data_IF_878633793543
#
_entry.id   IF_878633793543
#
_cell.length_a   1.000
_cell.length_b   1.000
_cell.length_c   1.000
_cell.angle_alpha   90.00
_cell.angle_beta   90.00
_cell.angle_gamma   90.00
#
_symmetry.space_group_name_H-M   'P 1'
#
loop_
_entity.id
_entity.type
_entity.pdbx_description
1 polymer ?
#
# COMPACT_ATOMS: atom_id res chain seq x y z
N UNK A 1 0.76 -25.01 -13.90
CA UNK A 1 1.64 -24.42 -12.59
C UNK A 1 2.89 -24.59 -11.77
N UNK A 2 3.31 -23.19 -10.91
CA UNK A 2 4.47 -23.13 -10.43
C UNK A 2 3.94 -24.03 -9.43
N UNK A 3 4.94 -25.09 -8.80
CA UNK A 3 4.59 -26.06 -7.49
C UNK A 3 5.00 -24.43 -6.23
N UNK A 4 4.03 -24.74 -4.98
CA UNK A 4 4.32 -24.00 -4.12
C UNK A 4 5.46 -24.01 -3.54
N UNK A 5 6.36 -23.47 -3.11
CA UNK A 5 7.40 -23.49 -2.87
C UNK A 5 8.14 -22.61 -1.46
N UNK A 6 8.71 -22.74 -0.40
CA UNK A 6 9.28 -21.85 0.55
C UNK A 6 10.54 -21.45 0.50
N UNK A 7 11.44 -21.96 -0.35
CA UNK A 7 12.57 -21.50 -1.24
C UNK A 7 12.34 -20.58 -1.95
N UNK A 8 12.98 -19.48 -1.51
CA UNK A 8 13.68 -17.78 -2.86
C UNK A 8 14.31 -18.89 -3.53
N UNK A 9 14.01 -18.25 -5.18
CA UNK A 9 15.13 -18.76 -5.95
C UNK A 9 16.40 -17.91 -5.36
N UNK A 10 17.34 -18.37 -6.74
CA UNK A 10 18.62 -17.87 -6.85
C UNK A 10 18.52 -16.40 -7.25
N UNK A 11 17.42 -15.41 -7.83
CA UNK A 11 17.44 -14.18 -8.64
C UNK A 11 16.81 -13.85 -7.34
N UNK A 12 15.74 -14.52 -6.82
CA UNK A 12 14.95 -13.38 -5.56
C UNK A 12 16.07 -13.39 -4.14
N UNK A 13 16.75 -14.06 -3.94
CA UNK A 13 18.05 -14.21 -2.96
C UNK A 13 19.01 -13.06 -3.18
N UNK A 14 19.16 -12.90 -4.34
CA UNK A 14 20.18 -12.10 -4.66
C UNK A 14 19.29 -10.51 -4.46
N UNK A 15 18.26 -10.43 -5.41
CA UNK A 15 17.33 -9.35 -5.21
C UNK A 15 17.30 -9.12 -3.69
N UNK A 16 17.12 -9.88 -2.71
CA UNK A 16 16.59 -9.38 -1.50
C UNK A 16 17.99 -9.18 -0.99
N UNK A 17 18.72 -10.08 -0.87
CA UNK A 17 20.44 -9.02 -0.64
C UNK A 17 20.19 -7.89 -1.10
N UNK A 18 20.61 -7.32 -2.24
CA UNK A 18 20.26 -6.21 -3.13
C UNK A 18 20.01 -4.95 -2.38
N UNK A 19 18.77 -5.07 -2.07
CA UNK A 19 17.54 -4.27 -1.79
C UNK A 19 17.89 -4.20 -0.27
N UNK A 20 18.37 -5.58 0.63
CA UNK A 20 18.50 -4.93 2.22
C UNK A 20 19.95 -4.13 2.55
N UNK A 21 20.83 -4.14 1.68
CA UNK A 21 22.15 -3.50 1.21
C UNK A 21 21.75 -1.87 1.23
N UNK A 22 21.05 -1.78 0.18
CA UNK A 22 20.15 -0.25 -0.05
C UNK A 22 19.06 -0.08 0.99
N UNK A 23 18.34 -0.70 1.85
CA UNK A 23 17.89 -0.25 2.96
C UNK A 23 18.50 -0.04 4.18
N UNK A 24 19.45 -0.86 4.39
CA UNK A 24 20.91 -0.67 5.30
C UNK A 24 21.23 0.44 5.56
N UNK A 25 22.35 0.61 4.29
CA UNK A 25 22.99 1.68 3.90
C UNK A 25 22.55 3.04 3.82
N UNK A 26 21.01 3.04 3.15
CA UNK A 26 20.62 4.54 2.73
C UNK A 26 19.45 4.86 3.61
N UNK A 27 18.46 3.94 3.88
CA UNK A 27 17.21 4.06 4.29
C UNK A 27 17.02 4.52 5.86
N UNK A 28 17.75 2.97 6.13
CA UNK A 28 17.90 3.43 7.87
C UNK A 28 18.37 4.33 8.59
N UNK A 29 19.62 4.41 7.96
CA UNK A 29 20.31 6.21 8.85
C UNK A 29 19.97 7.07 8.38
N UNK A 30 18.55 7.37 7.23
CA UNK A 30 17.70 8.80 7.11
C UNK A 30 16.58 8.89 7.57
N UNK A 31 16.13 7.30 8.42
CA UNK A 31 14.40 7.37 8.85
C UNK A 31 14.18 8.72 9.93
N UNK A 32 15.02 8.83 10.67
CA UNK A 32 14.75 9.61 12.23
C UNK A 32 14.93 10.92 11.29
N UNK A 33 15.92 11.70 10.07
CA UNK A 33 15.62 12.92 9.91
C UNK A 33 14.57 12.78 8.73
N UNK A 34 14.03 12.67 8.24
CA UNK A 34 12.61 12.44 7.23
C UNK A 34 11.51 12.05 8.28
N UNK A 35 11.50 11.13 8.91
CA UNK A 35 10.41 11.31 10.32
C UNK A 35 10.10 13.03 10.81
N UNK A 36 11.24 13.33 11.02
CA UNK A 36 11.43 15.07 12.14
C UNK A 36 10.88 16.20 10.87
N UNK A 37 11.24 15.72 9.84
CA UNK A 37 10.88 16.67 8.12
C UNK A 37 9.31 16.63 7.91
N UNK A 38 9.01 15.77 8.23
CA UNK A 38 7.36 15.35 7.72
C UNK A 38 7.41 16.03 5.97
N UNK A 39 8.46 15.36 5.68
CA UNK A 39 8.58 16.09 4.14
C UNK A 39 8.73 14.80 3.00
N UNK A 40 8.84 14.79 1.78
CA UNK A 40 8.73 13.66 0.86
C UNK A 40 10.13 13.39 0.75
N UNK A 41 10.83 12.67 0.57
CA UNK A 41 12.46 12.30 0.60
C UNK A 41 12.88 12.17 -0.55
N UNK A 42 12.58 13.34 -1.68
CA UNK A 42 12.73 13.32 -3.03
C UNK A 42 14.36 12.47 -3.29
N UNK A 43 15.55 12.98 -2.85
CA UNK A 43 16.33 12.79 -2.84
C UNK A 43 17.13 10.84 -2.92
N UNK A 44 16.17 10.38 -2.24
CA UNK A 44 16.15 9.05 -1.58
C UNK A 44 14.99 7.95 -3.12
N UNK A 45 14.13 8.97 -3.29
CA UNK A 45 13.50 8.45 -4.09
C UNK A 45 13.98 8.20 -5.25
N UNK A 46 14.77 9.23 -5.65
CA UNK A 46 15.64 9.34 -6.88
C UNK A 46 16.81 9.01 -6.71
N UNK A 47 17.62 8.45 -6.16
CA UNK A 47 18.79 7.37 -5.96
C UNK A 47 18.09 6.05 -6.25
N UNK A 48 17.07 5.68 -5.47
CA UNK A 48 16.26 4.25 -5.45
C UNK A 48 16.00 4.12 -7.57
N UNK A 49 15.43 5.46 -8.02
CA UNK A 49 15.35 5.49 -9.61
C UNK A 49 16.27 4.82 -10.05
N UNK A 50 17.56 5.62 -9.70
CA UNK A 50 18.90 5.55 -10.50
C UNK A 50 19.43 4.12 -10.39
N UNK A 51 19.41 2.88 -9.33
CA UNK A 51 20.00 2.11 -9.30
C UNK A 51 18.68 0.98 -9.80
N UNK A 52 17.18 1.43 -10.55
CA UNK A 52 16.66 0.79 -11.09
C UNK A 52 15.53 0.29 -10.25
N UNK A 53 15.35 0.82 -8.62
CA UNK A 53 14.17 0.19 -7.67
C UNK A 53 12.64 0.61 -7.87
N UNK A 54 13.12 1.79 -8.39
CA UNK A 54 11.75 2.66 -8.52
C UNK A 54 11.72 3.10 -9.85
N UNK A 55 10.86 2.59 -10.95
CA UNK A 55 10.29 2.53 -11.82
C UNK A 55 9.09 1.49 -12.47
N UNK A 56 8.63 1.56 -13.57
CA UNK A 56 8.03 0.86 -14.42
C UNK A 56 8.79 -0.77 -14.84
N UNK A 57 9.51 -0.67 -15.21
CA UNK A 57 10.26 -2.15 -15.70
C UNK A 57 10.57 -2.78 -14.22
N UNK A 58 11.00 -2.17 -13.06
CA UNK A 58 11.42 -2.93 -11.90
C UNK A 58 9.79 -3.47 -11.42
N UNK A 59 8.60 -2.91 -11.81
CA UNK A 59 7.18 -3.09 -11.68
C UNK A 59 6.71 -4.28 -11.99
N UNK A 60 7.35 -3.96 -13.63
CA UNK A 60 6.79 -5.29 -14.51
C UNK A 60 7.47 -6.31 -14.57
N UNK A 61 8.75 -6.45 -14.53
CA UNK A 61 9.57 -7.54 -14.01
C UNK A 61 8.82 -8.30 -12.72
N UNK A 62 8.57 -7.68 -11.48
CA UNK A 62 8.31 -8.10 -10.39
C UNK A 62 6.43 -8.84 -10.37
N UNK A 63 6.00 -7.68 -12.01
CA UNK A 63 4.41 -8.46 -11.07
C UNK A 63 4.49 -9.47 -12.46
N UNK A 64 4.95 -9.56 -13.54
CA UNK A 64 4.53 -10.37 -14.33
C UNK A 64 6.07 -11.23 -15.22
N UNK A 65 7.04 -10.98 -14.76
CA UNK A 65 8.61 -11.73 -14.55
C UNK A 65 8.31 -12.94 -14.24
N UNK A 66 8.10 -12.62 -12.80
CA UNK A 66 7.83 -13.77 -11.32
C UNK A 66 6.98 -14.51 -11.14
N UNK A 67 6.67 -16.05 -11.64
CA UNK A 67 5.54 -16.39 -11.60
C UNK A 67 5.40 -17.04 -10.36
N UNK A 68 6.24 -16.86 -9.30
CA UNK A 68 5.82 -17.10 -7.88
C UNK A 68 4.98 -16.08 -7.02
N UNK A 69 5.46 -14.61 -7.61
CA UNK A 69 4.59 -13.51 -7.01
C UNK A 69 5.20 -13.28 -5.78
N UNK A 70 6.46 -13.96 -5.85
CA UNK A 70 7.09 -13.40 -4.17
C UNK A 70 8.15 -12.31 -4.49
N UNK A 71 9.04 -11.78 -5.53
CA UNK A 71 9.53 -10.99 -5.66
C UNK A 71 9.17 -9.59 -5.56
N UNK A 72 7.31 -9.14 -5.84
CA UNK A 72 7.66 -8.18 -4.90
C UNK A 72 7.39 -7.85 -3.25
N UNK A 73 6.81 -9.18 -2.53
CA UNK A 73 6.70 -8.80 -1.51
C UNK A 73 7.84 -8.74 -0.74
N UNK A 74 8.79 -9.74 -1.26
CA UNK A 74 10.91 -9.46 -1.03
C UNK A 74 10.86 -8.32 -0.90
N UNK A 75 11.23 -7.73 -1.87
CA UNK A 75 11.35 -6.15 -1.96
C UNK A 75 10.65 -5.29 -0.92
N UNK A 76 9.61 -5.39 -0.91
CA UNK A 76 8.67 -4.49 0.09
C UNK A 76 8.91 -4.91 1.74
N UNK A 77 9.46 -5.99 2.38
CA UNK A 77 9.72 -6.38 3.55
C UNK A 77 11.18 -6.01 3.47
N UNK A 78 11.94 -5.92 2.33
CA UNK A 78 13.47 -5.27 2.65
C UNK A 78 13.41 -3.35 3.18
N UNK A 79 12.24 -3.04 2.09
CA UNK A 79 12.89 -1.67 2.18
C UNK A 79 11.57 -0.93 3.41
N UNK A 80 10.62 -1.88 4.22
CA UNK A 80 10.12 -1.57 5.38
C UNK A 80 11.14 -1.91 6.19
N UNK A 81 12.01 -2.52 6.11
CA UNK A 81 13.00 -3.05 7.15
C UNK A 81 13.62 -1.98 7.39
N UNK A 82 14.12 -1.18 6.55
CA UNK A 82 14.91 0.20 6.14
C UNK A 82 14.49 1.20 7.18
N UNK A 83 13.16 1.76 6.47
CA UNK A 83 12.51 2.61 6.94
C UNK A 83 11.06 2.60 6.37
N UNK A 84 9.55 2.59 7.50
CA UNK A 84 8.17 2.36 6.57
C UNK A 84 8.11 3.38 5.92
N UNK A 85 8.49 4.69 6.95
CA UNK A 85 7.49 6.55 5.65
C UNK A 85 8.17 6.43 4.69
N UNK A 86 9.92 6.67 4.47
CA UNK A 86 10.66 6.15 2.94
C UNK A 86 10.11 5.06 2.27
N UNK A 87 9.85 3.70 2.64
CA UNK A 87 9.89 3.34 1.72
C UNK A 87 8.29 3.15 1.05
N UNK A 88 7.56 3.63 2.36
CA UNK A 88 6.35 4.40 1.70
C UNK A 88 6.60 5.18 0.41
N UNK A 89 7.14 6.13 0.39
CA UNK A 89 7.55 7.12 -0.20
C UNK A 89 8.28 6.48 -1.60
N UNK A 90 8.67 5.34 -1.66
CA UNK A 90 9.30 4.90 -2.77
C UNK A 90 8.16 4.12 -3.41
N UNK A 91 7.47 3.43 -2.67
CA UNK A 91 6.25 2.44 -3.56
C UNK A 91 5.11 3.11 -3.81
N UNK A 92 4.68 4.34 -2.64
CA UNK A 92 3.09 4.59 -3.05
C UNK A 92 2.64 5.10 -4.28
N UNK A 93 3.51 5.17 -5.28
CA UNK A 93 3.00 5.32 -6.73
C UNK A 93 2.59 3.89 -7.43
N UNK A 94 3.13 2.84 -6.82
CA UNK A 94 2.57 1.63 -7.63
C UNK A 94 1.09 1.20 -7.34
N UNK A 95 0.23 2.16 -5.89
CA UNK A 95 -1.29 1.88 -5.72
C UNK A 95 -1.47 2.35 -7.09
N UNK A 96 -1.69 3.82 -7.76
CA UNK A 96 -1.84 4.33 -8.83
C UNK A 96 -2.16 3.08 -10.17
N UNK A 97 -0.48 2.86 -9.95
CA UNK A 97 -0.11 2.08 -11.60
C UNK A 97 -1.28 0.43 -11.27
N UNK A 98 -1.41 -0.28 -9.88
CA UNK A 98 -2.55 -0.89 -9.91
C UNK A 98 -4.07 -0.20 -10.10
N UNK A 99 -3.87 0.84 -9.81
CA UNK A 99 -5.43 1.23 -10.08
C UNK A 99 -5.86 1.00 -11.58
N UNK A 100 -4.39 1.89 -12.46
CA UNK A 100 -4.90 1.89 -13.98
C UNK A 100 -4.52 0.36 -14.77
N UNK A 101 -3.79 -0.24 -14.19
CA UNK A 101 -3.41 -1.68 -14.80
C UNK A 101 -4.98 -2.95 -14.79
N UNK A 102 -5.36 -2.51 -13.44
CA UNK A 102 -6.81 -3.03 -13.24
C UNK A 102 -7.99 -2.76 -13.90
N UNK A 103 -8.46 -1.76 -14.37
CA UNK A 103 -9.41 -1.05 -14.66
C UNK A 103 -9.21 -0.45 -16.01
N UNK A 104 -8.21 0.10 -16.92
CA UNK A 104 -7.65 0.48 -18.42
C UNK A 104 -7.46 -0.38 -19.30
N UNK A 105 -7.28 -0.17 -20.40
CA UNK A 105 -7.35 -0.90 -21.39
C UNK A 105 -5.64 -0.97 -22.04
N UNK A 106 -5.09 -1.05 -22.63
CA UNK A 106 -3.40 -1.84 -22.89
C UNK A 106 -3.33 -0.29 -22.65
N UNK A 107 -3.86 0.18 -24.13
CA UNK A 107 -3.71 1.49 -24.52
C UNK A 107 -3.29 2.62 -22.95
N UNK A 108 -4.10 2.42 -22.19
CA UNK A 108 -4.63 3.28 -21.39
C UNK A 108 -3.39 2.66 -19.85
N UNK A 109 -2.94 1.60 -20.36
CA UNK A 109 -2.02 0.80 -19.74
C UNK A 109 -0.23 1.66 -19.93
N UNK A 110 0.00 1.57 -21.08
CA UNK A 110 1.12 2.05 -21.72
C UNK A 110 1.65 3.22 -21.70
N UNK A 111 0.40 4.10 -22.00
CA UNK A 111 0.27 5.90 -21.66
C UNK A 111 0.46 5.88 -20.15
N UNK A 112 -0.03 5.55 -19.16
CA UNK A 112 -0.27 6.39 -18.42
C UNK A 112 0.72 5.98 -16.72
N UNK A 113 0.57 4.42 -17.26
CA UNK A 113 1.67 3.75 -15.73
C UNK A 113 2.97 4.58 -15.96
N UNK A 114 3.61 4.67 -17.06
CA UNK A 114 5.11 5.05 -17.15
C UNK A 114 4.97 6.39 -16.34
N UNK A 115 4.26 7.30 -16.49
CA UNK A 115 3.80 8.55 -15.62
C UNK A 115 3.55 8.69 -14.38
N UNK A 116 3.80 7.54 -13.80
CA UNK A 116 3.22 7.75 -12.45
C UNK A 116 4.99 6.81 -11.71
N UNK A 117 6.06 7.45 -12.27
CA UNK A 117 6.88 6.91 -12.03
C UNK A 117 8.06 7.83 -12.51
N UNK A 118 8.22 8.24 -13.61
CA UNK A 118 8.92 9.10 -14.57
C UNK A 118 10.10 8.00 -14.97
N UNK A 119 11.12 8.63 -14.98
CA UNK A 119 13.09 8.53 -14.66
C UNK A 119 13.88 8.66 -13.72
N UNK A 120 15.13 8.38 -13.71
CA UNK A 120 15.68 8.57 -12.74
C UNK A 120 16.43 9.68 -13.08
N UNK A 121 15.65 10.63 -14.26
CA UNK A 121 16.53 12.10 -14.04
C UNK A 121 15.12 13.16 -13.71
N UNK A 122 13.87 12.48 -13.79
CA UNK A 122 12.36 13.31 -13.50
C UNK A 122 11.88 12.26 -13.19
N UNK A 123 11.64 12.12 -11.75
CA UNK A 123 11.42 11.36 -10.85
C UNK A 123 9.30 11.85 -10.86
N UNK A 124 8.82 11.08 -11.23
CA UNK A 124 7.38 11.41 -10.82
C UNK A 124 6.67 10.83 -10.08
N UNK A 125 5.43 11.28 -9.59
CA UNK A 125 4.55 10.45 -8.46
C UNK A 125 3.25 9.92 -8.78
N UNK A 126 2.52 9.25 -8.68
CA UNK A 126 1.40 7.82 -8.77
C UNK A 126 0.30 8.51 -7.82
N UNK A 127 -0.98 8.97 -7.98
CA UNK A 127 -1.80 9.00 -6.43
C UNK A 127 -3.46 8.19 -6.66
N UNK A 128 -3.78 7.43 -6.03
CA UNK A 128 -4.77 6.97 -5.76
C UNK A 128 -5.59 7.21 -5.02
N UNK A 129 -7.10 7.90 -5.75
CA UNK A 129 -7.73 8.32 -5.00
C UNK A 129 -9.02 8.26 -4.68
N UNK A 130 -9.89 7.50 -3.75
CA UNK A 130 -10.32 6.40 -3.13
C UNK A 130 -11.22 7.28 -2.09
N UNK A 131 -10.54 7.40 -1.09
CA UNK A 131 -11.55 7.92 0.70
C UNK A 131 -11.70 9.25 0.38
N UNK A 132 -13.03 9.55 1.35
CA UNK A 132 -13.46 10.91 1.75
C UNK A 132 -13.24 10.99 2.58
N UNK A 133 -14.14 12.29 2.73
CA UNK A 133 -13.95 12.96 4.50
C UNK A 133 -14.93 11.60 5.37
N UNK A 134 -15.81 11.88 4.51
CA UNK A 134 -17.23 10.96 5.31
C UNK A 134 -16.91 9.02 4.36
N UNK A 135 -16.69 8.84 3.60
CA UNK A 135 -16.09 7.36 3.20
C UNK A 135 -14.81 6.78 3.06
N UNK A 136 -14.53 6.24 4.57
CA UNK A 136 -13.41 5.40 4.44
C UNK A 136 -13.84 3.83 4.14
N UNK A 137 -14.10 3.25 4.91
CA UNK A 137 -14.49 2.06 4.67
C UNK A 137 -15.71 1.84 4.34
N UNK A 138 -17.21 2.92 4.06
CA UNK A 138 -18.07 2.65 3.61
C UNK A 138 -16.98 3.18 1.72
N UNK A 139 -16.45 2.74 1.10
CA UNK A 139 -16.37 3.10 -0.27
C UNK A 139 -17.53 3.22 -1.35
N UNK A 140 -18.64 2.59 -1.03
CA UNK A 140 -19.94 2.59 -1.50
C UNK A 140 -20.89 3.83 -1.42
N UNK A 141 -20.41 4.90 -0.33
CA UNK A 141 -20.98 6.27 -0.38
C UNK A 141 -20.05 7.12 -0.59
N UNK A 142 -19.12 6.55 -1.51
CA UNK A 142 -18.81 8.11 -2.61
C UNK A 142 -19.53 9.03 -3.32
N UNK A 143 -19.12 10.00 -2.28
CA UNK A 143 -19.72 12.10 -3.08
C UNK A 143 -19.02 12.37 -4.25
N UNK A 144 -17.80 12.24 -4.16
CA UNK A 144 -17.51 12.72 -5.47
C UNK A 144 -18.02 12.40 -6.93
N UNK A 145 -18.46 13.66 -7.53
CA UNK A 145 -19.23 13.20 -9.07
C UNK A 145 -18.01 13.36 -10.18
N UNK A 146 -18.80 12.40 -11.17
CA UNK A 146 -18.44 12.54 -12.43
C UNK A 146 -18.97 12.80 -13.15
N UNK A 147 -19.39 13.64 -14.03
CA UNK A 147 -20.45 14.30 -14.98
C UNK A 147 -20.18 13.94 -16.72
N UNK A 148 -21.04 12.90 -17.11
CA UNK A 148 -20.02 13.27 -18.61
C UNK A 148 -20.65 14.59 -19.20
N UNK A 149 -19.73 15.42 -20.32
CA UNK A 149 -20.37 16.45 -20.54
C UNK A 149 -20.18 15.83 -22.82
N UNK A 150 -20.98 15.64 -22.87
CA UNK A 150 -21.19 15.34 -24.23
C UNK A 150 -21.21 15.97 -25.25
N UNK A 151 -21.63 17.12 -25.05
CA UNK A 151 -21.06 18.36 -26.01
C UNK A 151 -19.78 18.29 -26.41
N UNK A 152 -18.41 18.62 -25.16
CA UNK A 152 -17.07 18.44 -25.19
C UNK A 152 -16.87 17.27 -25.20
N UNK A 153 -17.07 16.23 -24.93
CA UNK A 153 -16.52 14.93 -24.84
C UNK A 153 -15.68 14.80 -23.67
N UNK A 154 -16.08 15.39 -22.29
CA UNK A 154 -14.99 15.36 -21.47
C UNK A 154 -16.28 14.80 -19.99
N UNK A 155 -15.59 14.31 -19.27
CA UNK A 155 -15.65 14.52 -18.02
C UNK A 155 -15.50 15.18 -16.76
N UNK A 156 -16.39 15.98 -16.48
CA UNK A 156 -16.31 16.82 -14.93
C UNK A 156 -16.48 16.20 -13.78
N UNK A 157 -15.36 16.57 -12.94
CA UNK A 157 -15.20 15.79 -11.41
C UNK A 157 -15.36 16.88 -10.52
N UNK A 158 -15.93 16.69 -9.35
CA UNK A 158 -16.69 17.64 -8.30
C UNK A 158 -16.61 16.82 -6.79
N UNK A 159 -15.69 17.28 -5.96
CA UNK A 159 -15.62 16.34 -4.64
C UNK A 159 -14.33 16.58 -3.74
N UNK A 160 -14.14 16.14 -2.85
CA UNK A 160 -12.38 15.99 -2.22
C UNK A 160 -12.53 14.62 -1.61
N UNK A 161 -11.10 13.84 -1.56
CA UNK A 161 -10.53 13.00 -1.70
C UNK A 161 -9.44 13.21 -0.25
N UNK A 162 -9.07 12.26 0.84
CA UNK A 162 -9.30 12.67 2.01
C UNK A 162 -7.62 11.25 2.11
N UNK A 163 -7.04 11.74 2.53
CA UNK A 163 -5.91 10.51 3.45
C UNK A 163 -5.32 9.91 1.99
N UNK A 164 -4.91 10.58 0.81
CA UNK A 164 -4.10 10.33 -0.70
C UNK A 164 -2.60 10.46 0.09
N UNK A 165 -2.26 9.51 -0.22
CA UNK A 165 -0.93 9.37 -0.86
C UNK A 165 -0.32 9.61 -1.84
N UNK A 166 0.78 10.86 -2.22
CA UNK A 166 1.03 12.09 -2.75
C UNK A 166 -0.01 12.82 -3.49
N UNK A 167 -1.28 12.74 -2.52
CA UNK A 167 -2.14 13.71 -3.00
C UNK A 167 -1.86 15.39 -3.41
N UNK A 168 -2.29 15.36 -4.15
CA UNK A 168 -1.84 16.97 -4.87
C UNK A 168 -0.83 17.34 -5.23
N UNK A 169 0.83 16.45 -5.16
CA UNK A 169 1.89 16.36 -5.60
C UNK A 169 1.97 15.77 -6.14
N UNK A 170 1.26 14.42 -6.67
CA UNK A 170 1.62 13.24 -8.12
C UNK A 170 1.33 14.10 -9.08
N UNK A 171 2.21 13.57 -10.26
CA UNK A 171 1.88 13.97 -11.29
C UNK A 171 0.58 13.32 -12.52
N UNK A 172 0.18 11.99 -11.88
CA UNK A 172 -0.94 11.56 -12.05
C UNK A 172 -2.06 11.03 -11.20
N UNK A 173 -2.96 11.46 -11.10
CA UNK A 173 -4.10 10.99 -10.04
C UNK A 173 -5.44 10.22 -10.56
N UNK A 174 -5.38 8.58 -10.43
CA UNK A 174 -6.26 8.50 -10.33
C UNK A 174 -7.12 7.79 -9.50
N UNK A 175 -8.82 8.50 -9.71
CA UNK A 175 -9.88 9.18 -8.93
C UNK A 175 -11.16 8.45 -8.82
N UNK A 176 -11.62 7.04 -8.13
CA UNK A 176 -12.83 6.94 -8.08
C UNK A 176 -13.56 7.67 -7.97
N UNK A 177 -14.73 8.21 -8.71
CA UNK A 177 -15.69 8.90 -8.56
C UNK A 177 -17.47 8.33 -9.24
N UNK A 178 -18.03 8.83 -8.33
CA UNK A 178 -19.56 8.10 -8.56
C UNK A 178 -19.92 8.82 -10.04
N UNK A 179 -20.13 8.01 -10.81
CA UNK A 179 -21.16 8.45 -12.28
C UNK A 179 -22.83 8.44 -12.17
N UNK A 180 -23.17 7.54 -10.93
CA UNK A 180 -24.49 7.46 -10.47
C UNK A 180 -24.36 6.83 -9.07
N UNK A 181 -25.09 7.92 -8.66
CA UNK A 181 -25.34 7.85 -6.74
C UNK A 181 -26.36 7.07 -6.67
N UNK A 182 -27.16 6.99 -7.38
CA UNK A 182 -28.51 6.04 -7.10
C UNK A 182 -28.03 3.96 -6.83
N UNK A 183 -26.61 4.04 -8.18
CA UNK A 183 -26.33 2.45 -8.00
C UNK A 183 -24.91 2.34 -6.80
N UNK A 184 -24.55 3.49 -6.03
CA UNK A 184 -23.95 3.45 -5.33
C UNK A 184 -22.47 2.93 -5.48
N UNK A 185 -21.66 2.32 -4.70
CA UNK A 185 -20.75 1.33 -5.37
C UNK A 185 -20.34 0.71 -6.99
N UNK A 186 -21.73 0.67 -7.45
CA UNK A 186 -21.58 0.08 -8.86
C UNK A 186 -22.26 0.94 -9.63
N UNK A 187 -22.71 2.44 -9.63
CA UNK A 187 -22.33 3.71 -9.94
C UNK A 187 -20.87 4.23 -10.14
N UNK A 188 -19.88 3.71 -9.91
CA UNK A 188 -18.72 4.10 -9.79
C UNK A 188 -17.96 4.01 -10.71
N UNK A 189 -16.87 4.95 -11.13
CA UNK A 189 -15.90 4.44 -12.17
C UNK A 189 -14.33 5.47 -12.30
N UNK A 190 -13.28 4.73 -12.04
CA UNK A 190 -12.07 5.55 -11.97
C UNK A 190 -11.38 6.24 -13.21
N UNK A 191 -11.09 7.79 -13.12
CA UNK A 191 -10.85 8.07 -13.82
C UNK A 191 -9.16 8.52 -13.55
N UNK A 192 -8.49 8.63 -14.80
CA UNK A 192 -7.04 9.38 -14.32
C UNK A 192 -7.03 11.48 -15.21
N UNK A 193 -6.53 11.38 -13.63
CA UNK A 193 -6.20 13.02 -13.56
C UNK A 193 -4.80 13.54 -14.36
N UNK A 194 -5.16 13.90 -15.43
CA UNK A 194 -3.26 13.86 -16.59
C UNK A 194 -2.52 15.53 -15.23
N UNK A 195 -1.33 15.57 -15.51
CA UNK A 195 -0.47 16.66 -14.55
C UNK A 195 -1.07 17.76 -15.21
N UNK A 196 -0.84 18.63 -14.55
CA UNK A 196 -1.41 20.11 -14.44
C UNK A 196 -3.01 20.62 -14.82
N UNK A 197 -4.09 19.32 -14.03
CA UNK A 197 -4.99 19.81 -15.27
C UNK A 197 -5.98 20.42 -13.93
N UNK A 198 -6.64 21.87 -14.25
CA UNK A 198 -6.99 22.65 -13.69
C UNK A 198 -8.27 22.21 -13.16
N UNK A 199 -8.29 23.11 -11.67
CA UNK A 199 -9.67 22.41 -10.86
C UNK A 199 -8.97 21.53 -9.70
N UNK A 200 -8.11 20.86 -9.82
CA UNK A 200 -7.35 19.90 -8.97
C UNK A 200 -6.37 20.65 -8.04
N UNK A 201 -6.40 20.80 -6.69
CA UNK A 201 -5.55 21.24 -6.03
C UNK A 201 -5.15 20.08 -4.34
N UNK A 202 -4.07 20.75 -3.62
CA UNK A 202 -4.34 20.07 -2.85
C UNK A 202 -5.14 20.36 -1.63
N UNK A 203 -5.56 19.83 -0.85
CA UNK A 203 -5.92 20.52 0.27
C UNK A 203 -5.33 20.08 1.48
N UNK A 204 -5.99 19.88 2.74
CA UNK A 204 -4.75 19.70 4.03
C UNK A 204 -4.13 18.59 3.33
N UNK A 205 -2.82 19.10 3.95
CA UNK A 205 -1.78 17.84 4.48
C UNK A 205 -1.75 17.76 5.82
N UNK A 206 -1.85 16.53 5.83
CA UNK A 206 -2.07 15.87 7.52
C UNK A 206 -0.70 15.73 8.00
N UNK A 207 -0.95 16.09 9.25
CA UNK A 207 0.03 15.67 10.40
C UNK A 207 -0.09 14.20 10.57
N UNK A 208 0.52 13.13 11.01
CA UNK A 208 0.39 11.86 10.72
C UNK A 208 1.35 11.40 12.43
N UNK A 209 0.81 10.10 12.53
CA UNK A 209 1.43 9.28 13.52
C UNK A 209 2.71 8.83 14.06
N UNK A 210 2.35 8.17 12.45
CA UNK A 210 3.87 7.26 11.98
C UNK A 210 4.09 7.62 10.46
N UNK A 211 4.98 6.82 9.91
CA UNK A 211 4.99 7.25 8.14
C UNK A 211 5.12 8.51 7.77
N UNK A 212 5.82 9.31 8.70
CA UNK A 212 5.77 10.67 8.19
C UNK A 212 6.56 11.06 6.82
N UNK A 213 7.48 10.97 6.97
CA UNK A 213 8.12 11.02 6.10
C UNK A 213 7.28 10.32 4.49
N UNK A 214 6.27 10.11 4.24
CA UNK A 214 5.82 9.43 3.14
C UNK A 214 4.59 10.92 3.06
N UNK A 215 4.16 11.60 2.28
CA UNK A 215 3.07 12.78 1.73
C UNK A 215 2.23 12.45 1.94
N UNK A 216 1.03 12.78 2.15
CA UNK A 216 -0.46 12.54 2.94
C UNK A 216 -1.15 14.04 2.70
N UNK A 217 -2.09 14.19 2.09
CA UNK A 217 -2.88 15.40 1.68
C UNK A 217 -4.71 14.71 1.48
N UNK A 218 -5.20 15.83 1.35
CA UNK A 218 -6.97 15.93 0.86
C UNK A 218 -6.07 16.57 -0.53
N UNK A 219 -6.97 15.63 -1.67
CA UNK A 219 -7.42 15.97 -3.10
C UNK A 219 -8.40 16.65 -3.17
N UNK A 220 -8.76 18.30 -3.88
CA UNK A 220 -9.65 18.97 -4.09
C UNK A 220 -9.76 18.80 -5.56
N UNK A 221 -11.18 18.70 -6.06
CA UNK A 221 -11.61 18.57 -7.25
C UNK A 221 -12.79 19.52 -7.29
N UNK A 222 -12.73 20.79 -8.26
CA UNK A 222 -13.55 21.99 -8.51
C UNK A 222 -13.73 22.19 -10.18
N UNK A 223 -14.45 21.42 -10.71
CA UNK A 223 -14.94 21.54 -11.92
C UNK A 223 -13.41 20.47 -12.36
N UNK A 224 -13.07 20.01 -12.08
CA UNK A 224 -12.36 19.03 -13.11
C UNK A 224 -12.30 18.45 -14.36
N UNK A 225 -11.95 19.04 -15.46
CA UNK A 225 -12.24 18.62 -16.94
C UNK A 225 -11.51 17.95 -17.28
N UNK A 226 -11.58 16.40 -17.66
CA UNK A 226 -10.93 15.75 -18.57
C UNK A 226 -11.22 15.22 -19.47
N UNK A 227 -10.46 14.90 -20.85
CA UNK A 227 -11.27 14.31 -22.06
C UNK A 227 -12.10 12.46 -21.44
N UNK A 228 -12.76 12.25 -22.48
CA UNK A 228 -13.35 10.97 -22.45
C UNK A 228 -12.56 10.04 -22.34
N UNK A 229 -11.57 10.23 -22.84
CA UNK A 229 -10.34 9.15 -22.86
C UNK A 229 -9.69 9.28 -21.93
N UNK A 230 -9.78 9.64 -20.56
CA UNK A 230 -9.32 9.76 -18.91
C UNK A 230 -10.11 8.63 -18.15
N UNK A 231 -11.39 8.23 -18.85
CA UNK A 231 -12.27 6.69 -18.51
C UNK A 231 -11.57 5.63 -17.99
N UNK A 232 -11.38 5.14 -17.23
CA UNK A 232 -10.50 3.96 -17.39
C UNK A 232 -11.56 2.73 -17.58
N UNK A 233 -10.87 2.22 -19.37
CA UNK A 233 -11.84 1.03 -19.29
C UNK A 233 -12.79 1.92 -20.49
N UNK A 234 -12.81 2.75 -20.83
CA UNK A 234 -13.78 3.37 -21.59
C UNK A 234 -15.64 2.97 -21.15
N UNK A 235 -16.00 4.71 -22.30
CA UNK A 235 -17.06 4.51 -21.99
C UNK A 235 -18.30 3.42 -22.53
N UNK A 236 -18.07 2.85 -23.35
CA UNK A 236 -18.75 1.71 -23.69
C UNK A 236 -19.23 0.46 -22.37
N UNK A 237 -17.85 0.49 -22.03
CA UNK A 237 -17.90 -0.42 -20.85
C UNK A 237 -18.82 -0.35 -19.90
N UNK A 238 -18.31 1.12 -19.29
CA UNK A 238 -18.92 1.78 -18.42
C UNK A 238 -20.82 1.54 -18.57
N UNK A 239 -20.95 1.95 -19.86
CA UNK A 239 -22.60 1.97 -19.84
C UNK A 239 -23.41 0.55 -20.12
N UNK A 240 -22.75 -0.16 -20.65
CA UNK A 240 -22.97 -1.70 -20.67
C UNK A 240 -22.99 -2.13 -18.90
N UNK A 241 -22.09 -1.83 -17.94
CA UNK A 241 -22.17 -2.47 -16.63
C UNK A 241 -23.31 -1.41 -16.01
N UNK A 242 -23.49 -0.11 -15.78
CA UNK A 242 -24.56 0.96 -15.32
C UNK A 242 -26.34 -0.20 -15.78
N UNK A 243 -25.89 -0.06 -17.21
CA UNK A 243 -27.23 -0.88 -17.68
C UNK A 243 -27.56 -2.52 -17.27
N UNK A 244 -26.76 -2.97 -16.88
CA UNK A 244 -26.75 -4.30 -16.23
C UNK A 244 -27.34 -4.12 -14.77
N UNK A 245 -26.54 -3.01 -14.36
CA UNK A 245 -26.80 -2.61 -12.78
C UNK A 245 -27.83 -2.28 -11.91
N UNK A 246 -28.65 -1.05 -12.87
CA UNK A 246 -29.98 -0.74 -13.26
C UNK A 246 -31.03 -1.95 -13.52
N UNK A 247 -30.85 -2.97 -13.97
CA UNK A 247 -31.69 -3.95 -14.15
C UNK A 247 -31.52 -5.25 -13.25
N UNK A 248 -30.92 -4.99 -11.90
CA UNK A 248 -30.75 -5.83 -10.67
C UNK A 248 -29.95 -6.50 -11.46
N UNK A 249 -29.25 -7.13 -12.12
CA UNK A 249 -28.43 -8.11 -12.73
C UNK A 249 -27.12 -8.39 -11.75
N UNK A 250 -26.72 -9.31 -11.95
CA UNK A 250 -24.97 -9.20 -11.49
C UNK A 250 -24.28 -9.05 -12.41
N UNK A 251 -23.45 -8.02 -12.39
CA UNK A 251 -22.58 -7.57 -13.37
C UNK A 251 -20.93 -8.36 -13.37
N UNK A 252 -20.99 -9.41 -12.50
CA UNK A 252 -20.05 -10.01 -12.14
C UNK A 252 -18.79 -9.72 -12.09
N UNK A 253 -18.42 -7.81 -12.33
CA UNK A 253 -17.61 -7.41 -12.02
C UNK A 253 -17.34 -6.81 -10.17
N UNK A 254 -16.22 -6.38 -9.38
CA UNK A 254 -16.06 -6.26 -8.71
C UNK A 254 -15.97 -4.46 -9.03
N UNK A 255 -16.23 -3.62 -7.61
CA UNK A 255 -16.43 -2.58 -7.39
C UNK A 255 -14.81 -1.28 -7.61
N UNK A 256 -14.37 -0.92 -8.53
CA UNK A 256 -12.92 -0.61 -8.85
C UNK A 256 -11.99 -0.56 -7.99
N UNK A 257 -12.28 0.41 -6.81
CA UNK A 257 -11.49 0.54 -5.25
C UNK A 257 -11.18 -1.16 -4.70
N UNK A 258 -12.19 -1.84 -4.63
CA UNK A 258 -12.41 -3.04 -3.74
C UNK A 258 -11.24 -3.93 -5.06
N UNK A 259 -11.35 -4.42 -6.44
CA UNK A 259 -10.63 -4.62 -6.98
C UNK A 259 -9.27 -4.29 -7.15
N UNK A 260 -8.97 -3.47 -6.95
CA UNK A 260 -7.48 -2.54 -6.67
C UNK A 260 -6.79 -3.04 -4.78
N UNK A 261 -7.48 -2.86 -4.05
CA UNK A 261 -7.29 -3.15 -2.49
C UNK A 261 -6.73 -4.76 -2.63
N UNK A 262 -7.97 -5.62 -3.34
CA UNK A 262 -7.99 -6.82 -3.47
C UNK A 262 -6.39 -7.52 -3.89
N UNK A 263 -5.98 -7.20 -4.91
CA UNK A 263 -4.33 -7.38 -5.67
C UNK A 263 -3.01 -6.66 -4.63
N UNK A 264 -3.66 -5.58 -3.85
CA UNK A 264 -2.48 -4.88 -3.51
C UNK A 264 -2.45 -5.83 -2.07
N UNK A 265 -3.32 -5.95 -1.29
CA UNK A 265 -3.54 -6.62 0.36
C UNK A 265 -1.57 -7.63 0.66
N UNK A 266 -1.20 -8.14 -0.21
CA UNK A 266 0.18 -8.77 0.02
C UNK A 266 1.17 -7.99 0.06
N UNK A 267 1.24 -7.10 -1.11
CA UNK A 267 2.23 -6.03 -0.60
C UNK A 267 2.89 -5.23 0.66
N UNK A 268 0.35 -4.78 0.88
CA UNK A 268 0.44 -4.16 2.23
C UNK A 268 0.72 -4.91 3.81
N UNK A 269 0.65 -5.91 3.69
CA UNK A 269 1.52 -6.99 4.37
C UNK A 269 2.85 -7.62 4.58
N UNK A 270 3.50 -7.19 3.63
CA UNK A 270 4.75 -7.46 3.68
C UNK A 270 5.66 -6.25 4.08
N UNK A 271 5.07 -4.57 4.05
CA UNK A 271 4.76 -4.07 5.12
C UNK A 271 5.27 -4.10 6.26
N UNK A 272 4.32 -4.89 6.90
CA UNK A 272 4.11 -4.64 8.26
C UNK A 272 4.68 -6.03 8.28
N UNK A 273 5.36 -6.44 7.66
CA UNK A 273 6.30 -7.94 8.27
C UNK A 273 7.62 -7.36 8.64
N UNK A 274 7.98 -5.99 7.31
CA UNK A 274 9.32 -5.40 7.57
C UNK A 274 9.17 -4.31 8.32
N UNK A 275 8.53 -3.91 9.25
CA UNK A 275 8.17 -3.00 9.74
C UNK A 275 8.76 -3.87 11.57
N UNK A 276 8.09 -5.16 11.59
CA UNK A 276 7.76 -5.83 12.83
C UNK A 276 9.33 -6.93 13.12
N UNK A 277 10.01 -6.97 11.61
CA UNK A 277 11.10 -7.87 11.30
C UNK A 277 12.53 -6.48 11.66
N UNK A 278 12.41 -5.42 11.36
CA UNK A 278 13.00 -4.20 11.87
C UNK A 278 13.34 -4.00 13.48
N UNK A 279 12.29 -3.97 14.11
CA UNK A 279 11.73 -3.88 15.72
C UNK A 279 12.09 -4.66 16.57
N UNK A 280 11.73 -6.09 16.07
CA UNK A 280 12.21 -7.18 16.39
C UNK A 280 14.15 -7.57 16.38
N UNK A 281 14.83 -7.62 15.53
CA UNK A 281 15.79 -7.45 15.47
C UNK A 281 16.53 -6.36 16.34
N UNK A 282 16.51 -5.10 16.77
CA UNK A 282 17.09 -4.33 17.32
C UNK A 282 17.06 -4.37 18.49
N UNK A 283 15.61 -4.75 19.05
CA UNK A 283 15.69 -5.26 20.59
C UNK A 283 16.23 -6.50 20.47
N UNK A 284 16.49 -7.62 20.01
CA UNK A 284 17.17 -8.66 20.09
C UNK A 284 18.33 -8.54 20.38
N UNK A 285 19.23 -7.19 19.82
CA UNK A 285 20.63 -6.95 19.66
C UNK A 285 20.63 -6.60 20.90
N UNK A 286 19.65 -5.22 21.24
CA UNK A 286 20.08 -4.97 22.17
C UNK A 286 19.83 -5.28 23.32
N UNK A 287 18.95 -6.39 23.68
CA UNK A 287 18.91 -7.40 24.34
C UNK A 287 20.45 -8.25 25.09
N UNK A 288 20.90 -8.29 23.92
CA UNK A 288 22.42 -9.03 24.06
C UNK A 288 23.09 -8.24 24.71
N UNK A 289 23.38 -6.90 24.48
CA UNK A 289 24.13 -6.25 25.25
C UNK A 289 23.98 -5.60 26.25
N UNK A 290 22.87 -4.71 26.75
CA UNK A 290 22.41 -4.47 27.49
C UNK A 290 22.44 -5.17 28.79
N UNK A 291 23.15 -4.80 29.96
CA UNK A 291 23.11 -5.48 31.29
C UNK A 291 22.39 -5.11 32.30
N UNK A 292 21.75 -5.97 32.97
CA UNK A 292 20.95 -5.86 34.21
C UNK A 292 20.95 -7.13 34.82
N UNK A 293 20.84 -6.75 36.31
CA UNK A 293 20.52 -8.02 37.24
C UNK A 293 22.01 -8.61 36.93
N UNK A 294 23.22 -8.29 37.01
CA UNK A 294 24.84 -8.80 36.39
C UNK A 294 24.50 -9.63 35.33
N UNK A 295 24.12 -9.30 34.17
CA UNK A 295 23.86 -10.52 33.15
C UNK A 295 23.20 -9.60 31.90
N UNK A 296 23.29 -9.86 30.65
CA UNK A 296 22.53 -9.49 29.58
C UNK A 296 21.17 -9.92 29.86
N UNK A 297 20.34 -8.60 29.70
CA UNK A 297 18.68 -8.85 29.63
C UNK A 297 18.10 -9.78 28.83
N UNK A 298 18.70 -10.38 27.86
CA UNK A 298 18.25 -11.66 26.86
C UNK A 298 18.17 -12.70 28.27
N UNK A 299 18.88 -13.19 28.92
CA UNK A 299 19.59 -14.10 29.95
C UNK A 299 18.35 -14.55 31.09
N UNK A 300 17.16 -13.05 30.96
CA UNK A 300 15.77 -12.95 31.49
C UNK A 300 14.72 -14.09 30.81
N UNK A 301 14.42 -15.27 31.62
CA UNK A 301 13.21 -15.64 30.65
C UNK A 301 11.79 -14.69 30.10
N UNK A 302 11.67 -13.91 30.83
CA UNK A 302 10.76 -13.14 30.13
C UNK A 302 10.80 -12.08 29.13
N UNK A 303 12.46 -12.12 28.68
CA UNK A 303 12.81 -11.33 27.59
C UNK A 303 12.87 -12.39 26.39
N UNK A 304 13.56 -13.39 27.31
CA UNK A 304 14.10 -14.31 25.80
C UNK A 304 12.19 -15.24 25.60
N UNK A 305 11.19 -15.30 25.93
CA UNK A 305 10.06 -15.65 26.03
C UNK A 305 9.59 -14.94 24.75
N UNK A 306 9.57 -13.43 25.39
CA UNK A 306 8.88 -12.18 24.43
C UNK A 306 9.68 -11.92 23.05
N UNK A 307 11.02 -12.65 22.92
CA UNK A 307 11.88 -12.32 21.60
C UNK A 307 11.57 -13.83 20.77
N UNK A 308 10.89 -14.58 21.36
CA UNK A 308 10.46 -16.36 21.12
C UNK A 308 9.36 -15.88 19.78
N UNK A 309 8.50 -15.29 20.67
CA UNK A 309 6.89 -15.19 20.13
C UNK A 309 7.03 -13.89 18.84
N UNK A 310 7.76 -12.84 18.97
CA UNK A 310 7.94 -12.25 18.28
C UNK A 310 8.59 -13.00 16.87
N UNK A 311 9.04 -13.45 17.00
CA UNK A 311 10.22 -14.39 15.82
C UNK A 311 9.24 -15.23 15.20
N UNK A 312 8.28 -15.74 15.96
CA UNK A 312 7.71 -16.85 15.56
C UNK A 312 6.08 -16.18 14.97
N UNK A 313 5.60 -15.08 15.22
CA UNK A 313 4.87 -14.15 15.12
C UNK A 313 5.01 -13.78 13.58
N UNK A 314 6.62 -13.33 13.49
CA UNK A 314 7.29 -12.82 12.59
C UNK A 314 6.82 -13.73 11.15
N UNK A 315 7.54 -14.58 11.45
CA UNK A 315 7.67 -16.24 10.08
C UNK A 315 6.10 -16.16 9.95
N UNK A 316 5.33 -16.51 10.76
CA UNK A 316 4.02 -17.00 10.24
C UNK A 316 3.28 -15.95 9.66
N UNK A 317 3.59 -14.69 9.92
CA UNK A 317 2.67 -13.57 9.13
C UNK A 317 4.00 -13.81 7.42
N UNK A 318 5.06 -13.40 7.75
CA UNK A 318 5.62 -13.80 6.13
C UNK A 318 5.03 -15.01 5.39
N UNK A 319 4.82 -16.19 6.23
CA UNK A 319 4.16 -17.27 5.56
C UNK A 319 2.90 -17.06 5.19
N UNK A 320 2.18 -16.17 5.43
CA UNK A 320 1.11 -16.28 5.03
C UNK A 320 0.83 -15.13 3.84
N UNK A 321 1.80 -14.14 3.91
CA UNK A 321 2.24 -13.24 2.76
C UNK A 321 2.22 -13.96 1.51
N UNK A 322 3.39 -14.59 1.62
CA UNK A 322 4.26 -15.47 0.60
C UNK A 322 3.35 -16.47 -0.35
N UNK A 323 1.89 -17.10 0.95
CA UNK A 323 1.10 -17.92 0.32
C UNK A 323 -0.01 -17.08 -0.56
N UNK A 324 -0.09 -16.01 0.05
CA UNK A 324 -1.36 -15.42 -0.79
C UNK A 324 -0.81 -14.44 -2.02
N UNK A 325 0.38 -14.12 -1.91
CA UNK A 325 1.38 -13.99 -3.65
C UNK A 325 1.17 -14.71 -3.86
N UNK A 326 1.66 -15.87 -3.93
CA UNK A 326 1.52 -16.99 -4.88
C UNK A 326 0.08 -17.39 -5.41
N UNK A 327 -0.80 -17.34 -4.51
CA UNK A 327 -2.48 -17.44 -4.93
C UNK A 327 -2.81 -16.63 -5.83
N UNK A 328 -2.02 -15.24 -6.00
CA UNK A 328 -2.61 -14.06 -6.52
C UNK A 328 -2.56 -14.38 -8.30
N UNK A 329 -1.13 -14.77 -8.16
CA UNK A 329 -0.72 -15.06 -9.44
C UNK A 329 -1.13 -16.68 -9.82
N UNK A 330 -1.34 -17.94 -9.09
CA UNK A 330 -1.46 -19.15 -9.14
C UNK A 330 -2.98 -19.65 -9.50
N UNK A 331 -3.92 -19.07 -9.65
CA UNK A 331 -5.46 -19.38 -9.72
C UNK A 331 -5.97 -18.90 -8.53
N UNK A 332 -5.66 -17.79 -7.84
CA UNK A 332 -6.30 -16.48 -7.48
C UNK A 332 -6.75 -17.35 -5.66
N UNK A 333 -7.63 -16.22 -5.17
CA UNK A 333 -7.72 -16.57 -3.98
C UNK A 333 -9.50 -17.10 -3.36
N UNK A 334 -9.62 -18.24 -2.62
CA UNK A 334 -10.52 -18.88 -2.88
C UNK A 334 -11.31 -18.75 -0.94
N UNK A 335 -10.72 -18.37 -0.09
CA UNK A 335 -10.56 -17.69 1.31
C UNK A 335 -10.89 -16.64 1.52
N UNK A 336 -10.57 -15.80 0.86
CA UNK A 336 -9.82 -14.01 1.05
C UNK A 336 -8.55 -14.05 1.80
N UNK A 337 -7.55 -15.03 1.21
CA UNK A 337 -6.02 -15.13 1.93
C UNK A 337 -5.16 -13.75 1.85
N UNK A 338 -5.51 -13.00 0.69
CA UNK A 338 -5.06 -11.48 0.50
C UNK A 338 -5.81 -10.51 2.10
N UNK A 339 -7.00 -11.25 2.37
CA UNK A 339 -7.43 -10.49 4.14
C UNK A 339 -6.85 -11.27 5.01
N UNK A 340 -6.87 -12.49 5.23
CA UNK A 340 -6.14 -13.21 5.87
C UNK A 340 -4.56 -12.65 6.30
N UNK A 341 -3.67 -12.86 5.08
CA UNK A 341 -2.20 -12.23 5.49
C UNK A 341 -2.39 -11.00 5.80
N UNK A 342 -2.91 -10.16 5.78
CA UNK A 342 -2.80 -8.72 5.55
C UNK A 342 -3.55 -8.40 7.19
N UNK A 343 -4.83 -9.33 7.50
CA UNK A 343 -4.99 -9.01 8.90
C UNK A 343 -4.01 -9.20 10.16
N UNK A 344 -3.16 -10.91 9.85
CA UNK A 344 -2.49 -11.19 10.61
C UNK A 344 -1.40 -9.79 10.86
N UNK A 345 -0.38 -10.21 9.65
CA UNK A 345 0.66 -9.08 9.43
C UNK A 345 0.44 -7.40 10.30
N UNK A 346 -0.76 -6.94 9.85
CA UNK A 346 -0.99 -5.75 10.79
C UNK A 346 -0.75 -5.65 12.72
N UNK A 347 -1.89 -6.76 12.42
CA UNK A 347 -1.68 -7.16 14.20
C UNK A 347 -0.52 -7.50 14.45
N UNK A 348 0.53 -8.19 13.90
CA UNK A 348 1.65 -8.63 14.65
C UNK A 348 2.62 -7.56 14.59
N UNK A 349 2.50 -6.48 13.33
CA UNK A 349 3.39 -5.69 13.35
C UNK A 349 2.89 -4.23 14.35
N UNK A 350 2.38 -4.47 14.88
CA UNK A 350 1.68 -3.38 16.10
C UNK A 350 2.29 -4.36 17.32
N UNK A 351 1.37 -5.59 17.56
CA UNK A 351 2.55 -6.33 18.57
C UNK A 351 3.57 -6.25 19.08
N UNK A 352 4.17 -6.53 17.65
CA UNK A 352 5.96 -6.81 17.95
C UNK A 352 6.76 -5.43 18.26
N UNK A 353 6.15 -4.26 18.25
CA UNK A 353 6.62 -2.87 17.63
C UNK A 353 6.48 -2.67 19.20
N UNK A 354 5.38 -3.03 19.93
CA UNK A 354 5.48 -2.61 21.42
C UNK A 354 6.26 -3.48 22.37
N UNK A 355 6.28 -4.29 22.15
CA UNK A 355 7.31 -5.60 22.67
C UNK A 355 8.76 -4.72 22.75
N UNK A 356 9.20 -4.48 21.55
CA UNK A 356 10.68 -4.16 21.00
C UNK A 356 10.61 -2.90 22.25
N UNK A 357 9.40 -1.60 22.17
CA UNK A 357 9.43 -0.81 23.33
C UNK A 357 9.70 -1.05 24.72
N UNK A 358 9.05 -2.45 24.69
CA UNK A 358 9.26 -2.86 26.45
C UNK A 358 10.23 -3.39 26.88
N UNK A 359 10.94 -4.26 25.70
CA UNK A 359 12.46 -5.16 25.76
C UNK A 359 13.57 -3.36 26.23
N UNK A 360 13.67 -2.45 25.64
CA UNK A 360 14.17 -1.22 25.76
C UNK A 360 13.35 -1.02 27.22
N UNK A 361 12.53 -0.53 27.59
CA UNK A 361 12.17 0.14 28.68
C UNK A 361 12.31 1.61 28.26
N UNK A 362 13.28 1.96 28.93
CA UNK A 362 13.07 3.58 28.83
C UNK A 362 14.01 4.17 27.74
N UNK A 363 14.76 3.72 27.35
CA UNK A 363 15.45 3.97 26.12
C UNK A 363 14.08 3.39 24.57
N UNK A 364 12.99 2.68 25.00
CA UNK A 364 12.45 2.45 24.29
C UNK A 364 11.58 3.65 23.98
N UNK A 365 10.90 4.52 24.77
CA UNK A 365 10.12 5.20 24.79
C UNK A 365 10.14 6.80 24.69
N UNK A 366 11.82 6.82 24.06
CA UNK A 366 12.87 8.12 23.35
C UNK A 366 12.86 7.96 21.93
N UNK A 367 12.87 9.21 21.60
CA UNK A 367 13.30 9.09 19.98
C UNK A 367 14.52 8.97 19.72
N UNK A 368 15.46 9.01 20.75
CA UNK A 368 16.84 8.31 20.09
C UNK A 368 17.00 7.19 19.70
N UNK A 369 16.10 6.42 20.39
CA UNK A 369 15.91 4.81 19.29
C UNK A 369 14.44 3.98 18.74
N UNK A 370 15.18 3.81 17.75
CA UNK A 370 14.11 3.75 16.41
C UNK A 370 12.82 2.94 17.18
N UNK A 371 12.78 2.23 18.36
CA UNK A 371 11.87 1.35 17.74
C UNK A 371 10.17 2.04 18.56
N UNK A 372 10.53 3.72 18.73
CA UNK A 372 9.12 4.22 19.36
C UNK A 372 8.48 4.57 17.77
N UNK A 373 9.82 4.76 17.25
CA UNK A 373 9.60 5.18 15.70
C UNK A 373 8.67 4.17 14.80
N UNK A 374 9.05 2.75 14.75
CA UNK A 374 8.62 1.77 14.42
C UNK A 374 7.23 1.17 14.72
N UNK A 375 6.88 1.90 16.04
CA UNK A 375 5.64 1.55 16.92
C UNK A 375 5.07 2.31 16.19
N UNK A 376 4.86 3.68 16.06
CA UNK A 376 4.00 4.64 15.25
C UNK A 376 3.60 4.12 13.80
N UNK A 377 4.82 3.99 13.30
CA UNK A 377 4.83 3.38 11.79
C UNK A 377 3.89 2.20 11.86
N UNK A 378 4.01 1.02 12.46
CA UNK A 378 3.21 0.01 12.52
C UNK A 378 1.70 0.07 12.56
N UNK A 379 1.07 1.20 13.56
CA UNK A 379 0.01 1.45 13.54
C UNK A 379 -0.84 1.62 12.36
N UNK A 380 -0.29 2.30 11.56
CA UNK A 380 -1.23 2.35 10.22
C UNK A 380 -2.11 1.19 9.51
N UNK A 381 -0.80 0.08 9.26
CA UNK A 381 -0.65 -1.61 8.95
C UNK A 381 -2.04 -2.20 9.06
N UNK A 382 -2.85 -1.37 10.65
CA UNK A 382 -4.05 -2.14 10.86
C UNK A 382 -5.38 -1.19 10.03
N UNK A 383 -4.65 -0.13 9.81
CA UNK A 383 -5.91 1.02 8.93
C UNK A 383 -6.08 1.10 7.63
N UNK A 384 -4.99 1.07 6.72
CA UNK A 384 -5.34 1.79 5.49
C UNK A 384 -5.30 0.57 4.48
N UNK A 385 -5.92 0.28 3.22
CA UNK A 385 -6.03 -0.75 2.45
C UNK A 385 -7.22 -1.73 3.14
N UNK A 386 -8.29 -0.70 3.89
CA UNK A 386 -9.34 -1.64 4.28
C UNK A 386 -9.09 -1.91 5.85
N UNK A 387 -9.11 -1.31 6.45
CA UNK A 387 -8.82 -1.59 8.52
C UNK A 387 -9.09 -3.22 8.91
N UNK A 388 -8.64 -3.63 9.91
CA UNK A 388 -8.53 -5.17 10.47
C UNK A 388 -10.22 -5.83 10.42
N UNK A 389 -11.22 -4.71 11.09
CA UNK A 389 -12.21 -5.16 10.71
C UNK A 389 -13.25 -5.64 9.69
N UNK A 390 -12.68 -5.13 8.74
CA UNK A 390 -13.12 -4.74 7.29
C UNK A 390 -12.10 -6.54 6.67
N UNK A 391 -11.45 -6.32 7.15
CA UNK A 391 -10.56 -7.67 6.78
C UNK A 391 -11.19 -8.70 7.21
N UNK A 392 -11.28 -8.60 8.44
CA UNK A 392 -12.04 -9.89 9.12
C UNK A 392 -13.95 -10.08 8.63
N UNK A 393 -14.40 -8.95 7.91
CA UNK A 393 -16.06 -9.02 7.35
C UNK A 393 -15.55 -10.23 6.32
N UNK A 394 -14.72 -9.73 5.49
CA UNK A 394 -13.89 -10.35 3.75
C UNK A 394 -14.22 -11.51 4.42
N UNK A 395 -13.18 -11.61 5.51
CA UNK A 395 -13.27 -13.48 5.23
C UNK A 395 -14.23 -14.11 5.66
N UNK A 396 -14.80 -13.27 6.81
CA UNK A 396 -16.12 -14.02 7.36
C UNK A 396 -17.01 -14.39 5.94
N UNK A 397 -17.44 -13.51 4.76
CA UNK A 397 -18.06 -13.92 4.34
C UNK A 397 -17.66 -14.68 3.18
N UNK A 398 -16.23 -15.03 3.02
CA UNK A 398 -15.59 -15.71 1.97
C UNK A 398 -16.16 -17.32 2.55
N UNK A 399 -15.47 -17.40 3.86
CA UNK A 399 -15.63 -18.70 4.47
C UNK A 399 -17.01 -19.21 4.82
N UNK A 400 -17.84 -18.52 5.29
CA UNK A 400 -19.61 -18.50 5.57
C UNK A 400 -20.10 -18.75 4.21
N UNK A 401 -20.15 -18.13 3.07
CA UNK A 401 -20.57 -18.03 1.82
C UNK A 401 -22.10 -17.33 2.36
N UNK A 402 -21.82 -16.82 3.22
CA UNK A 402 -23.48 -15.54 3.64
C UNK A 402 -22.99 -13.98 3.65
N UNK A 403 -24.40 -13.33 3.04
CA UNK A 403 -23.77 -12.19 3.90
C UNK A 403 -23.74 -11.72 4.94
N UNK A 404 -22.85 -11.02 5.22
CA UNK A 404 -22.81 -10.70 6.96
C UNK A 404 -22.52 -9.18 6.69
N UNK A 405 -23.24 -8.68 7.78
CA UNK A 405 -23.51 -7.11 7.64
C UNK A 405 -22.76 -6.22 8.90
#
# INVERSE_FOLDING_TARGET
MTEFSLQLNEDQLQLQSWVHEFAETVLRPAGEEWDEREETPWPIIQEAAKIGLYGMDFMAQALMGDPTGLTLPVTIEELFWGDAGIGLSIFGSGLAAAGIAGAGTPEQVMEWVPQCYGDADDVKLGAFCVSEPDAGSDVSSLRTRAVYDQASDEWVLNGTKAWITNGGIANIHVVVASVDLELKGRGQASFIIPPNTKGLSQGQKYKKHGIRASHTAEVVLEDVRVPGACLLGGKDKLDARLAKARDHQRTGEKQPAMATFESTRPAVAAMAVGIARAAYEYSRDYAKERQAFGKPIIMNQAIAFMLADMATEIDASRLLVWRAAWLANNGGYTNAEGSMCKLKAGRTATWVTERAIQILGGYGYVREYPVERFHRDAKIMDIFEGTEQIQQLVISRAISGMRIE
#
